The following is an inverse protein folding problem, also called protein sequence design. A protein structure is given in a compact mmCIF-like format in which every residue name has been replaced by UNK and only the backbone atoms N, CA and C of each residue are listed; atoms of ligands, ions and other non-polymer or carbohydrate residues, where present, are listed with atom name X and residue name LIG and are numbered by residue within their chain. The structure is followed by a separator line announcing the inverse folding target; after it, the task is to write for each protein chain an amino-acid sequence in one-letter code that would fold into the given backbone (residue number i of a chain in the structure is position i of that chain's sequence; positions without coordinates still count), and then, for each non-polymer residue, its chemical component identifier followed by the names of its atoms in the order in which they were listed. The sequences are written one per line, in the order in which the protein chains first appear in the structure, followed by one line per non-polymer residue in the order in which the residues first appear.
data_IF_496238773948
#
_entry.id   IF_496238773948
#
_cell.length_a   1.000
_cell.length_b   1.000
_cell.length_c   1.000
_cell.angle_alpha   90.00
_cell.angle_beta   90.00
_cell.angle_gamma   90.00
#
_symmetry.space_group_name_H-M   'P 1'
#
loop_
_entity.id
_entity.type
_entity.pdbx_description
1 polymer ?
#
# COMPACT_ATOMS: atom_id res chain seq x y z
N UNK A 1 16.95 -1.78 20.83
CA UNK A 1 16.35 -2.88 20.37
C UNK A 1 15.20 -2.10 18.88
N UNK A 2 15.64 -0.79 18.77
CA UNK A 2 14.75 -0.18 17.53
C UNK A 2 16.01 -0.18 16.24
N UNK A 3 17.17 -0.35 16.88
CA UNK A 3 18.78 -0.47 15.61
C UNK A 3 18.24 -1.54 14.92
N UNK A 4 18.24 -2.48 15.51
CA UNK A 4 17.71 -4.08 14.82
C UNK A 4 16.61 -4.12 13.93
N UNK A 5 15.95 -3.85 14.08
CA UNK A 5 14.85 -3.67 13.10
C UNK A 5 14.91 -3.07 11.99
N UNK A 6 15.92 -1.55 11.57
CA UNK A 6 16.40 -1.14 10.75
C UNK A 6 17.33 -1.89 9.52
N UNK A 7 18.45 -2.86 10.31
CA UNK A 7 19.42 -3.20 9.88
C UNK A 7 18.57 -4.66 8.33
N UNK A 8 17.86 -5.16 9.40
CA UNK A 8 17.19 -6.44 8.82
C UNK A 8 16.06 -5.96 7.78
N UNK A 9 15.43 -4.29 7.49
CA UNK A 9 14.65 -4.08 6.59
C UNK A 9 15.57 -4.24 5.46
N UNK A 10 16.69 -3.85 5.14
CA UNK A 10 17.24 -3.57 3.77
C UNK A 10 18.01 -4.73 3.18
N UNK A 11 17.64 -5.76 3.73
CA UNK A 11 17.38 -7.72 3.54
C UNK A 11 16.37 -8.10 2.78
N UNK A 12 15.57 -7.66 2.77
CA UNK A 12 14.45 -8.53 2.35
C UNK A 12 13.67 -8.13 1.13
N UNK A 13 13.20 -8.53 0.40
CA UNK A 13 12.34 -8.76 -0.74
C UNK A 13 11.52 -7.33 -0.85
N UNK A 14 10.95 -6.42 -2.02
CA UNK A 14 10.05 -5.54 -1.92
C UNK A 14 8.47 -5.68 -1.40
N UNK A 15 8.14 -7.52 -1.91
CA UNK A 15 7.07 -7.86 -1.42
C UNK A 15 7.31 -8.11 0.24
N UNK A 16 8.11 -8.53 0.63
CA UNK A 16 8.17 -9.17 2.06
C UNK A 16 7.99 -7.79 3.30
N UNK A 17 8.82 -6.05 2.87
CA UNK A 17 8.86 -5.41 3.43
C UNK A 17 7.12 -4.68 3.21
N UNK A 18 6.02 -5.17 2.35
CA UNK A 18 4.97 -4.62 1.99
C UNK A 18 4.10 -5.44 2.83
N UNK A 19 4.21 -6.41 3.39
CA UNK A 19 3.59 -7.30 4.23
C UNK A 19 3.50 -6.98 5.36
N UNK A 20 5.10 -6.38 5.93
CA UNK A 20 5.55 -6.27 6.96
C UNK A 20 4.64 -4.78 7.68
N UNK A 21 4.49 -4.18 6.59
CA UNK A 21 3.89 -2.44 6.76
C UNK A 21 2.34 -2.48 6.67
N UNK A 22 2.28 -4.07 5.81
CA UNK A 22 0.45 -4.15 5.85
C UNK A 22 -0.52 -4.54 7.05
N UNK A 23 0.66 -4.92 8.17
CA UNK A 23 0.18 -5.59 9.50
C UNK A 23 -0.08 -4.47 10.33
N UNK A 24 0.13 -3.22 10.08
CA UNK A 24 -0.35 -1.75 10.31
C UNK A 24 -1.64 -1.57 10.22
N UNK A 25 -2.77 -1.77 11.02
CA UNK A 25 -3.88 -1.69 10.52
C UNK A 25 -4.91 -0.60 9.56
N UNK A 26 -4.01 0.33 10.39
CA UNK A 26 -4.83 1.96 9.45
C UNK A 26 -3.73 2.32 8.30
N UNK A 27 -2.51 2.13 8.19
CA UNK A 27 -1.35 2.38 7.79
C UNK A 27 -1.01 1.44 6.16
N UNK A 28 -1.46 0.00 6.78
CA UNK A 28 -1.67 -1.00 5.51
C UNK A 28 -2.76 -0.72 4.55
N UNK A 29 -3.97 -0.52 5.10
CA UNK A 29 -4.72 -0.07 3.83
C UNK A 29 -4.46 1.45 3.17
N UNK A 30 -4.01 2.21 3.44
CA UNK A 30 -3.38 3.09 2.92
C UNK A 30 -2.11 2.56 1.51
N UNK A 31 -1.16 1.80 2.13
CA UNK A 31 -0.34 1.01 1.18
C UNK A 31 -0.86 0.25 0.08
N UNK A 32 -1.86 -0.66 0.78
CA UNK A 32 -2.64 -1.41 -0.17
C UNK A 32 -3.45 -0.47 -1.39
N UNK A 33 -4.05 0.32 -0.78
CA UNK A 33 -4.94 1.21 -2.12
C UNK A 33 -3.99 1.91 -3.01
N UNK A 34 -2.40 2.38 -2.54
CA UNK A 34 -1.86 2.91 -2.89
C UNK A 34 -0.92 2.09 -4.08
N UNK A 35 -0.44 1.10 -3.75
CA UNK A 35 -0.52 -0.15 -4.80
C UNK A 35 -1.23 -0.76 -6.01
N UNK A 36 -2.20 -1.10 -5.38
CA UNK A 36 -3.45 -1.04 -6.38
C UNK A 36 -4.02 -0.16 -7.04
N UNK A 37 -3.94 0.88 -7.01
CA UNK A 37 -3.87 2.59 -7.44
C UNK A 37 -2.32 2.61 -8.69
N UNK A 38 -1.48 2.33 -8.08
CA UNK A 38 -0.29 2.45 -9.02
C UNK A 38 0.06 1.00 -10.29
N UNK A 39 -0.47 -0.46 -9.65
CA UNK A 39 -0.67 -1.23 -10.69
C UNK A 39 -1.95 -1.01 -12.00
N UNK A 40 -2.70 -0.16 -11.59
CA UNK A 40 -4.11 -0.20 -12.30
C UNK A 40 -3.86 0.77 -13.13
N UNK A 41 -2.73 2.30 -12.72
CA UNK A 41 -2.87 3.04 -13.44
C UNK A 41 -1.81 2.87 -14.27
N UNK A 42 -0.82 2.07 -14.36
CA UNK A 42 0.65 2.00 -15.12
C UNK A 42 -0.23 0.81 -16.64
N UNK A 43 -1.29 -0.02 -15.64
CA UNK A 43 -1.80 -0.95 -16.68
C UNK A 43 -3.11 -0.06 -17.74
N UNK A 44 -3.64 1.17 -17.06
CA UNK A 44 -3.88 1.59 -18.35
C UNK A 44 -3.69 2.84 -18.81
N UNK A 45 -2.22 3.40 -18.48
CA UNK A 45 -1.72 3.81 -19.15
C UNK A 45 -0.99 3.59 -20.69
N UNK A 46 -0.68 1.97 -20.58
CA UNK A 46 0.01 1.60 -20.97
C UNK A 46 -1.42 0.98 -22.29
N UNK A 47 -1.91 0.31 -21.81
CA UNK A 47 -3.15 0.07 -23.03
C UNK A 47 -4.16 1.23 -23.18
N UNK A 48 -4.23 2.21 -22.92
CA UNK A 48 -4.85 3.36 -23.82
C UNK A 48 -3.71 4.01 -24.49
N UNK A 49 -2.15 4.16 -24.27
CA UNK A 49 -0.89 3.82 -25.02
C UNK A 49 -1.12 3.34 -26.27
N UNK A 50 -2.23 2.40 -26.20
CA UNK A 50 -2.24 1.30 -27.76
C UNK A 50 -1.64 0.30 -27.66
N UNK A 51 -0.60 -0.30 -26.61
CA UNK A 51 0.09 -1.57 -26.15
C UNK A 51 -1.18 -2.34 -25.29
N UNK A 52 -1.83 -3.73 -26.31
CA UNK A 52 -2.29 -5.20 -26.09
C UNK A 52 -1.31 -5.93 -24.93
N UNK A 53 -2.42 -6.54 -24.18
CA UNK A 53 -2.10 -7.30 -23.06
C UNK A 53 -0.29 -8.12 -22.94
N UNK A 54 -0.39 -8.20 -23.73
CA UNK A 54 0.74 -9.40 -24.49
C UNK A 54 1.95 -8.24 -24.50
N UNK A 55 1.65 -7.12 -25.02
CA UNK A 55 3.04 -5.69 -25.13
C UNK A 55 3.15 -5.58 -23.66
N UNK A 56 2.35 -5.02 -23.14
CA UNK A 56 2.12 -5.02 -21.50
C UNK A 56 2.85 -5.77 -20.63
N UNK A 57 2.62 -6.85 -20.78
CA UNK A 57 3.49 -7.62 -19.94
C UNK A 57 4.90 -7.95 -20.26
N UNK A 58 5.40 -7.57 -21.79
CA UNK A 58 6.62 -7.58 -21.95
C UNK A 58 7.56 -6.22 -21.51
N UNK A 59 7.01 -5.40 -21.61
CA UNK A 59 7.02 -3.99 -20.49
C UNK A 59 7.43 -4.31 -19.63
N UNK A 60 5.81 -4.86 -19.15
CA UNK A 60 6.82 -4.81 -17.28
C UNK A 60 8.30 -5.89 -16.91
N UNK A 61 8.29 -6.79 -18.01
CA UNK A 61 9.59 -7.27 -17.42
C UNK A 61 10.78 -6.62 -17.94
N UNK A 62 10.16 -5.45 -18.40
CA UNK A 62 11.89 -4.34 -18.80
C UNK A 62 11.90 -3.52 -17.27
N UNK A 63 11.16 -3.27 -16.45
CA UNK A 63 11.88 -2.59 -15.46
C UNK A 63 12.55 -3.37 -14.37
N UNK A 64 13.07 -2.84 -13.65
CA UNK A 64 13.72 -3.20 -12.34
C UNK A 64 13.53 -4.76 -11.69
N UNK A 65 14.49 -5.42 -11.43
CA UNK A 65 13.67 -6.67 -11.11
C UNK A 65 13.62 -6.73 -9.04
N UNK A 66 13.64 -5.33 -8.30
CA UNK A 66 13.11 -5.57 -7.64
C UNK A 66 12.02 -4.42 -7.25
N UNK A 67 11.35 -4.14 -8.88
CA UNK A 67 10.35 -3.43 -8.41
C UNK A 67 9.14 -4.07 -8.77
N UNK A 68 7.86 -4.20 -8.24
CA UNK A 68 6.47 -4.47 -8.15
C UNK A 68 5.97 -4.81 -9.60
N UNK A 69 6.44 -4.09 -10.23
CA UNK A 69 5.76 -4.09 -11.97
C UNK A 69 6.54 -4.79 -12.25
N UNK A 70 7.61 -5.04 -12.28
CA UNK A 70 8.38 -6.37 -12.97
C UNK A 70 7.84 -7.84 -12.30
N UNK A 71 7.55 -7.70 -10.86
CA UNK A 71 7.33 -9.03 -10.02
C UNK A 71 5.95 -9.30 -10.68
N UNK A 72 5.26 -8.43 -10.78
CA UNK A 72 3.05 -8.85 -11.57
C UNK A 72 3.70 -9.57 -12.76
N UNK A 73 4.77 -8.72 -13.62
CA UNK A 73 4.74 -8.98 -14.92
C UNK A 73 5.35 -9.97 -15.18
N UNK A 74 6.24 -11.19 -14.38
CA UNK A 74 6.51 -12.18 -14.41
C UNK A 74 5.81 -13.11 -14.42
N UNK A 75 5.08 -12.95 -12.68
CA UNK A 75 4.02 -13.86 -13.00
C UNK A 75 2.75 -14.18 -14.07
N UNK A 76 2.50 -12.78 -14.80
CA UNK A 76 1.57 -12.92 -15.67
C UNK A 76 2.20 -13.36 -17.33
N UNK A 77 3.31 -13.02 -17.14
CA UNK A 77 3.87 -13.70 -18.57
C UNK A 77 4.44 -15.67 -18.15
N UNK A 78 4.61 -15.97 -16.82
CA UNK A 78 4.21 -17.13 -16.47
C UNK A 78 2.98 -17.90 -17.04
N UNK A 79 2.07 -17.42 -16.28
CA UNK A 79 1.27 -17.88 -16.54
C UNK A 79 0.53 -18.14 -18.30
N UNK A 80 0.79 -16.72 -18.69
CA UNK A 80 0.71 -16.82 -20.23
C UNK A 80 1.23 -18.16 -21.16
N UNK A 81 2.50 -18.44 -20.52
CA UNK A 81 4.06 -19.32 -21.07
C UNK A 81 2.80 -21.09 -21.11
N UNK A 82 2.94 -21.05 -19.60
CA UNK A 82 2.30 -22.62 -18.77
C UNK A 82 0.60 -22.04 -19.60
N UNK A 83 0.15 -21.73 -19.85
CA UNK A 83 -1.91 -22.17 -20.60
C UNK A 83 -2.61 -21.76 -19.61
N UNK A 84 -2.28 -20.78 -18.20
CA UNK A 84 -2.59 -21.02 -17.00
C UNK A 84 -3.65 -19.99 -17.03
N UNK A 85 -4.43 -19.87 -16.13
CA UNK A 85 -5.70 -18.80 -16.02
C UNK A 85 -4.61 -17.77 -15.15
N UNK A 86 -4.16 -16.73 -16.31
CA UNK A 86 -3.03 -15.30 -15.29
C UNK A 86 -4.48 -14.66 -14.13
N UNK A 87 -5.79 -14.44 -14.46
CA UNK A 87 -6.52 -13.74 -13.70
C UNK A 87 -6.35 -14.90 -12.20
N UNK A 88 -6.02 -16.21 -11.70
CA UNK A 88 -5.90 -16.80 -10.64
C UNK A 88 -4.46 -16.36 -10.00
N UNK A 89 -3.60 -15.98 -10.77
CA UNK A 89 -2.29 -16.09 -10.65
C UNK A 89 -2.09 -14.46 -9.95
N UNK A 90 -2.84 -13.54 -10.41
CA UNK A 90 -3.07 -12.17 -10.21
C UNK A 90 -4.00 -12.12 -8.61
N UNK A 91 -4.55 -12.58 -8.63
CA UNK A 91 -5.86 -13.40 -7.36
C UNK A 91 -4.67 -13.31 -6.31
N UNK A 92 -3.57 -13.69 -6.02
CA UNK A 92 -2.68 -13.99 -5.21
C UNK A 92 -2.36 -12.46 -4.73
N UNK A 93 -2.19 -11.43 -5.39
CA UNK A 93 -2.13 -10.32 -5.09
C UNK A 93 -2.99 -9.43 -3.88
N UNK A 94 -2.50 -9.28 -3.01
CA UNK A 94 -3.96 -8.42 -2.11
C UNK A 94 -4.37 -6.78 -2.50
N UNK A 95 -3.76 -6.27 -3.72
CA UNK A 95 -3.63 -5.28 -3.93
C UNK A 95 -4.07 -4.90 -5.10
N UNK A 96 -4.04 -6.60 -6.24
CA UNK A 96 -4.97 -6.35 -7.30
C UNK A 96 -6.50 -6.51 -7.36
N UNK A 97 -7.15 -5.71 -7.35
CA UNK A 97 -8.78 -5.70 -7.87
C UNK A 97 -9.62 -6.83 -8.15
N UNK A 98 -10.66 -7.12 -7.79
CA UNK A 98 -10.99 -8.23 -8.64
C UNK A 98 -11.71 -7.79 -9.89
N UNK A 99 -12.35 -6.19 -10.03
CA UNK A 99 -12.78 -5.50 -10.80
C UNK A 99 -11.20 -5.54 -12.27
N UNK A 100 -10.32 -5.36 -11.54
CA UNK A 100 -9.41 -5.33 -12.80
C UNK A 100 -8.74 -6.65 -12.96
N UNK A 101 -9.05 -7.83 -12.77
CA UNK A 101 -8.71 -9.16 -12.65
C UNK A 101 -10.15 -9.72 -14.25
N UNK A 102 -11.32 -9.11 -14.11
CA UNK A 102 -12.47 -9.18 -14.42
C UNK A 102 -12.29 -8.45 -15.48
N UNK A 103 -11.84 -7.38 -15.93
CA UNK A 103 -11.65 -6.45 -17.12
C UNK A 103 -10.60 -7.06 -18.04
N UNK A 104 -9.65 -7.92 -17.77
CA UNK A 104 -8.57 -8.55 -18.31
C UNK A 104 -9.00 -9.63 -18.39
N UNK A 105 -9.48 -10.43 -18.14
CA UNK A 105 -9.94 -11.53 -19.15
C UNK A 105 -11.31 -11.49 -19.39
N UNK A 106 -12.02 -10.27 -19.19
CA UNK A 106 -13.45 -10.44 -20.29
C UNK A 106 -13.60 -10.10 -22.16
N UNK A 107 -12.19 -10.56 -22.41
CA UNK A 107 -12.11 -10.38 -23.93
C UNK A 107 -12.41 -9.03 -24.40
N UNK A 108 -12.87 -7.65 -23.81
CA UNK A 108 -13.33 -6.69 -24.22
C UNK A 108 -12.25 -6.12 -25.60
N UNK A 109 -13.19 -5.36 -26.64
CA UNK A 109 -12.25 -4.83 -27.24
C UNK A 109 -10.95 -3.75 -26.55
N UNK A 110 -9.99 -3.70 -27.10
CA UNK A 110 -8.84 -2.64 -26.79
C UNK A 110 -9.17 -1.38 -26.40
N UNK A 111 -9.89 -1.12 -26.50
CA UNK A 111 -10.85 0.38 -26.53
C UNK A 111 -12.02 0.31 -25.25
N UNK A 112 -12.54 -0.95 -25.07
CA UNK A 112 -13.57 -0.76 -24.18
C UNK A 112 -12.41 -0.93 -22.46
N UNK A 113 -11.24 -1.80 -22.70
CA UNK A 113 -10.37 -2.24 -22.02
C UNK A 113 -9.82 -1.09 -21.32
N UNK A 114 -9.18 0.01 -22.49
CA UNK A 114 -8.54 1.23 -22.48
C UNK A 114 -9.47 2.07 -21.16
N UNK A 115 -10.77 1.90 -21.35
CA UNK A 115 -11.90 2.65 -20.62
C UNK A 115 -11.97 2.09 -19.47
N UNK A 116 -12.38 0.92 -19.36
CA UNK A 116 -12.54 0.13 -17.91
C UNK A 116 -11.44 0.54 -17.19
N UNK A 117 -10.12 0.49 -17.28
CA UNK A 117 -8.91 0.68 -16.44
C UNK A 117 -8.70 1.75 -16.38
N UNK A 118 -9.54 3.02 -17.00
CA UNK A 118 -8.71 4.23 -16.75
C UNK A 118 -9.86 4.62 -16.07
N UNK A 119 -11.20 4.12 -16.23
CA UNK A 119 -12.41 4.19 -15.08
C UNK A 119 -11.71 3.64 -13.60
N UNK A 120 -11.41 2.52 -13.43
CA UNK A 120 -10.53 1.69 -12.56
C UNK A 120 -9.70 2.73 -11.50
N UNK A 121 -8.93 3.22 -12.63
CA UNK A 121 -7.51 3.88 -12.04
C UNK A 121 -7.62 5.07 -11.19
N UNK A 122 -9.01 6.06 -11.73
CA UNK A 122 -9.89 6.68 -11.21
C UNK A 122 -9.86 6.59 -9.94
N UNK A 123 -10.91 5.43 -9.52
CA UNK A 123 -12.10 4.75 -8.78
C UNK A 123 -10.65 4.71 -7.69
N UNK A 124 -9.27 4.18 -7.95
CA UNK A 124 -8.64 3.39 -7.28
C UNK A 124 -7.65 4.74 -6.56
N UNK A 125 -7.20 5.73 -7.63
CA UNK A 125 -7.10 7.08 -6.55
C UNK A 125 -7.84 7.71 -5.90
N UNK A 126 -9.33 7.51 -5.99
CA UNK A 126 -10.36 8.47 -5.07
C UNK A 126 -10.14 7.41 -3.90
N UNK A 127 -10.17 6.07 -3.84
CA UNK A 127 -10.02 5.67 -2.76
C UNK A 127 -8.91 5.83 -1.80
N UNK A 128 -7.48 5.96 -2.33
CA UNK A 128 -6.35 6.04 -1.50
C UNK A 128 -6.38 7.39 -1.21
N UNK A 129 -7.03 8.56 -2.01
CA UNK A 129 -7.02 9.68 -1.05
C UNK A 129 -8.10 9.51 -0.01
N UNK A 130 -8.71 9.14 0.02
CA UNK A 130 -9.97 8.79 1.17
C UNK A 130 -9.22 8.08 2.22
N UNK A 131 -8.50 7.02 2.06
CA UNK A 131 -7.57 6.51 3.02
C UNK A 131 -6.45 7.68 3.68
N UNK A 132 -6.20 8.26 2.80
CA UNK A 132 -4.90 9.09 2.99
C UNK A 132 -5.56 10.50 4.08
N UNK A 133 -6.90 10.90 3.25
CA UNK A 133 -7.55 11.52 4.41
C UNK A 133 -8.27 11.14 6.26
N UNK A 134 -8.38 10.11 5.96
CA UNK A 134 -8.87 9.19 7.03
C UNK A 134 -7.40 9.41 8.41
N UNK A 135 -6.11 8.84 7.59
CA UNK A 135 -4.81 9.23 8.35
C UNK A 135 -4.18 10.37 8.97
N UNK A 136 -4.64 11.82 8.35
CA UNK A 136 -4.71 12.85 8.14
C UNK A 136 -5.65 13.37 9.31
N UNK A 137 -7.06 12.94 9.44
CA UNK A 137 -7.88 13.34 10.57
C UNK A 137 -7.81 12.50 11.89
N UNK A 138 -6.79 11.80 11.80
CA UNK A 138 -6.41 11.01 13.09
C UNK A 138 -5.26 12.01 13.87
N UNK A 139 -4.40 12.86 13.43
CA UNK A 139 -3.33 13.49 13.68
C UNK A 139 -3.64 14.21 14.81
N UNK A 140 -5.33 14.28 14.65
CA UNK A 140 -5.38 16.01 15.80
C UNK A 140 -5.94 15.37 17.03
N UNK A 141 -6.22 13.84 17.14
CA UNK A 141 -6.55 14.01 18.40
C UNK A 141 -5.46 12.75 19.02
N UNK A 142 -4.66 12.12 18.33
CA UNK A 142 -3.07 11.94 18.73
C UNK A 142 -2.72 13.14 19.35
N UNK A 143 -2.47 13.88 18.54
CA UNK A 143 -1.64 15.16 19.16
C UNK A 143 -2.39 15.96 20.47
N UNK A 144 -3.42 15.92 20.85
CA UNK A 144 -3.85 16.41 22.26
C UNK A 144 -3.89 14.98 23.07
N UNK A 145 -3.91 13.99 22.41
CA UNK A 145 -3.51 12.57 23.77
C UNK A 145 -1.95 13.09 23.94
N UNK A 146 -1.04 13.42 23.20
CA UNK A 146 0.61 13.64 23.56
C UNK A 146 0.05 14.92 24.80
N UNK A 147 -0.07 15.78 24.13
CA UNK A 147 -0.03 16.77 24.84
C UNK A 147 -0.79 16.59 26.59
N UNK A 148 -1.96 16.30 26.51
CA UNK A 148 -2.16 15.46 27.72
C UNK A 148 -1.75 14.96 28.78
N UNK A 149 -0.79 13.96 27.83
CA UNK A 149 -0.16 13.22 28.51
C UNK A 149 1.14 14.45 29.46
N UNK A 150 1.80 14.76 28.42
CA UNK A 150 2.89 15.75 28.81
C UNK A 150 2.80 16.52 29.77
N UNK A 151 1.67 17.49 30.28
CA UNK A 151 0.76 17.98 30.96
C UNK A 151 0.16 17.20 32.22
N UNK A 152 0.18 15.85 32.48
CA UNK A 152 -0.13 15.02 33.23
C UNK A 152 1.20 14.94 34.27
N UNK A 153 2.35 14.51 33.13
CA UNK A 153 3.80 14.21 33.75
C UNK A 153 4.24 15.24 34.42
N UNK A 154 4.13 16.40 33.81
CA UNK A 154 4.76 17.75 34.54
C UNK A 154 4.38 17.89 35.41
N UNK A 155 2.84 17.58 35.53
CA UNK A 155 1.93 17.83 37.06
C UNK A 155 2.67 16.86 37.85
N UNK A 156 2.85 15.68 37.67
CA UNK A 156 3.16 14.32 38.56
C UNK A 156 5.10 15.07 39.06
N UNK A 157 5.48 14.76 38.46
CA UNK A 157 6.77 15.33 38.54
C UNK A 157 7.07 16.83 39.08
N UNK A 158 6.00 17.66 39.67
CA UNK A 158 5.92 18.95 40.64
C UNK A 158 5.38 18.21 41.73
N UNK A 159 4.33 17.51 41.66
CA UNK A 159 3.61 17.48 43.48
C UNK A 159 4.15 16.00 43.61
N UNK A 160 5.04 15.28 43.07
CA UNK A 160 6.37 14.32 43.97
C UNK A 160 6.51 15.10 45.03
N UNK A 161 7.89 15.75 44.71
CA UNK A 161 9.19 16.55 45.41
C UNK A 161 7.91 17.41 46.63
N UNK A 162 6.67 17.93 46.19
CA UNK A 162 6.16 18.28 47.30
C UNK A 162 5.42 17.38 48.31
N UNK A 163 5.03 16.07 47.97
CA UNK A 163 4.89 15.36 48.88
C UNK A 163 5.80 14.83 49.70
N UNK A 164 7.10 14.31 49.10
CA UNK A 164 8.05 14.49 50.09
C UNK A 164 8.54 15.12 51.15
N UNK A 165 8.22 16.79 50.32
CA UNK A 165 8.80 17.61 51.33
C UNK A 165 8.09 17.63 52.39
N UNK A 166 6.65 17.18 52.79
CA UNK A 166 5.81 17.44 53.80
C UNK A 166 5.69 15.98 54.63
N UNK A 167 6.23 14.83 54.07
CA UNK A 167 6.65 13.58 54.73
C UNK A 167 7.64 13.84 55.74
N UNK A 168 8.64 14.38 55.35
CA UNK A 168 9.82 15.07 56.16
C UNK A 168 9.27 15.90 57.32
N UNK A 169 8.40 16.04 57.23
CA UNK A 169 7.62 16.83 58.73
C UNK A 169 6.87 16.54 59.29
N UNK A 170 6.83 15.40 59.71
CA UNK A 170 6.17 14.38 60.81
C UNK A 170 7.04 13.39 61.43
#
# INVERSE_FOLDING_TARGET
MGMVCYQNFKAKKCIDRINLLVKIPVIGQLFKAYYQYFVTSNFALMINGGLDLKQVVSALLKFDHQSLLYDVGKTMHASFNEGMNFGASLAHYSFVSEEMIVFLLNGSTQSELAQNLKALSRLSFKEMIRKSNLLIKLIQPVSFAVIGILIVGAYLQMLLPMYDSMKGLY
#
